data_IF_306441495383
#
_entry.id   IF_306441495383
#
_cell.length_a   1.000
_cell.length_b   1.000
_cell.length_c   1.000
_cell.angle_alpha   90.00
_cell.angle_beta   90.00
_cell.angle_gamma   90.00
#
_symmetry.space_group_name_H-M   'P 1'
#
loop_
_entity.id
_entity.type
_entity.pdbx_description
1 polymer ?
#
# COMPACT_ATOMS: atom_id res chain seq x y z
N UNK A 1 18.76 39.07 39.96
CA UNK A 1 18.66 39.44 38.51
C UNK A 1 19.04 38.80 37.79
N UNK A 2 18.70 37.76 37.61
CA UNK A 2 19.61 36.68 36.37
C UNK A 2 19.43 37.24 35.28
N UNK A 3 20.32 37.41 34.31
CA UNK A 3 20.56 37.63 32.71
C UNK A 3 19.90 36.27 32.20
N UNK A 4 19.07 36.79 31.21
CA UNK A 4 18.58 35.72 30.29
C UNK A 4 19.21 35.84 28.87
N UNK A 5 19.39 34.60 27.95
CA UNK A 5 20.77 34.22 27.41
C UNK A 5 19.40 34.58 26.20
N UNK A 6 19.67 34.81 25.00
CA UNK A 6 19.50 34.79 23.77
C UNK A 6 19.81 33.40 23.21
N UNK A 7 19.15 32.60 22.95
CA UNK A 7 19.32 30.90 22.13
C UNK A 7 19.12 31.30 20.86
N UNK A 8 18.72 32.69 20.33
CA UNK A 8 17.78 32.60 18.19
C UNK A 8 19.19 32.69 17.30
N UNK A 9 20.74 32.19 17.94
CA UNK A 9 21.67 32.42 16.65
C UNK A 9 22.06 30.94 16.45
N UNK A 10 21.84 30.17 16.99
CA UNK A 10 21.68 28.65 16.61
C UNK A 10 20.98 27.91 15.68
N UNK A 11 19.61 28.22 15.87
CA UNK A 11 18.73 27.65 14.94
C UNK A 11 18.31 28.11 13.61
N UNK A 12 19.10 29.24 13.32
CA UNK A 12 19.12 30.25 12.34
C UNK A 12 20.22 29.76 10.79
N UNK A 13 21.32 29.58 11.52
CA UNK A 13 22.92 29.16 11.00
C UNK A 13 22.57 27.67 10.65
N UNK A 14 22.24 26.79 11.19
CA UNK A 14 21.65 25.46 11.28
C UNK A 14 20.71 25.12 10.13
N UNK A 15 19.77 26.23 9.85
CA UNK A 15 18.98 26.01 8.86
C UNK A 15 19.15 26.70 7.28
N UNK A 16 20.46 27.72 7.60
CA UNK A 16 20.30 28.18 6.14
C UNK A 16 21.60 27.09 5.84
N UNK A 17 22.74 26.44 6.68
CA UNK A 17 24.04 25.19 5.99
C UNK A 17 22.65 24.06 5.74
N UNK A 18 21.93 23.64 6.22
CA UNK A 18 21.00 22.31 5.64
C UNK A 18 20.32 23.00 4.13
N UNK A 19 19.77 23.92 4.38
CA UNK A 19 19.73 24.52 2.72
C UNK A 19 20.05 24.53 1.85
N UNK A 20 21.74 24.48 2.28
CA UNK A 20 23.19 24.73 0.82
C UNK A 20 23.02 23.72 0.49
N UNK A 21 23.17 22.68 1.55
CA UNK A 21 23.23 21.14 1.84
C UNK A 21 22.45 20.44 0.86
N UNK A 22 21.53 20.79 1.03
CA UNK A 22 20.12 19.79 0.14
C UNK A 22 20.06 20.69 -0.91
N UNK A 23 20.75 21.92 -1.71
CA UNK A 23 20.70 22.23 -3.02
C UNK A 23 22.08 21.88 -3.60
N UNK A 24 22.83 21.24 -3.04
CA UNK A 24 24.58 20.68 -3.49
C UNK A 24 23.85 19.06 -3.62
N UNK A 25 23.17 18.59 -2.93
CA UNK A 25 23.18 17.16 -2.53
C UNK A 25 21.65 16.88 -4.30
N UNK A 26 21.12 17.91 -4.10
CA UNK A 26 19.81 17.32 -5.15
C UNK A 26 20.40 16.89 -6.44
N UNK A 27 20.73 17.51 -7.07
CA UNK A 27 21.77 17.75 -8.34
C UNK A 27 22.76 16.35 -8.64
N UNK A 28 23.20 15.96 -7.74
CA UNK A 28 24.07 14.59 -7.63
C UNK A 28 23.20 13.10 -7.59
N UNK A 29 22.34 13.25 -6.47
CA UNK A 29 21.70 12.25 -6.46
C UNK A 29 20.57 11.93 -7.55
N UNK A 30 20.23 13.07 -8.36
CA UNK A 30 19.60 13.15 -9.76
C UNK A 30 20.45 12.64 -10.75
N UNK A 31 21.77 12.79 -10.78
CA UNK A 31 22.76 12.62 -11.90
C UNK A 31 22.65 10.98 -11.41
N UNK A 32 23.04 10.82 -10.32
CA UNK A 32 22.99 9.20 -10.32
C UNK A 32 22.33 8.33 -10.34
N UNK A 33 20.54 8.80 -9.93
CA UNK A 33 19.90 8.60 -10.86
C UNK A 33 19.30 8.00 -12.48
N UNK A 34 19.57 9.56 -12.71
CA UNK A 34 19.36 9.60 -13.93
C UNK A 34 20.52 9.11 -14.74
N UNK A 35 21.70 8.72 -14.17
CA UNK A 35 22.69 8.54 -15.22
C UNK A 35 22.37 7.43 -15.86
N UNK A 36 21.24 6.48 -15.30
CA UNK A 36 20.68 5.41 -16.47
C UNK A 36 19.47 5.75 -17.24
N UNK A 37 20.09 6.31 -18.72
CA UNK A 37 19.99 6.77 -19.61
C UNK A 37 18.93 5.98 -20.03
N UNK A 38 17.27 6.28 -18.94
CA UNK A 38 16.12 6.84 -19.68
C UNK A 38 15.55 7.37 -19.09
N UNK A 39 14.32 8.35 -19.39
CA UNK A 39 13.53 8.83 -18.57
C UNK A 39 12.34 7.77 -17.89
N UNK A 40 12.71 6.65 -17.34
CA UNK A 40 12.25 5.70 -17.10
C UNK A 40 10.96 5.24 -16.43
N UNK A 41 9.61 5.86 -16.72
CA UNK A 41 8.60 5.85 -16.35
C UNK A 41 8.82 3.99 -15.28
N UNK A 42 8.84 4.44 -13.67
CA UNK A 42 8.63 2.64 -13.05
C UNK A 42 7.23 2.68 -12.63
N UNK A 43 6.89 1.60 -13.42
CA UNK A 43 5.84 0.78 -13.18
C UNK A 43 5.23 0.50 -11.36
N UNK A 44 3.95 1.11 -10.60
CA UNK A 44 4.08 0.72 -9.51
C UNK A 44 3.83 -0.95 -8.98
N UNK A 45 4.13 -1.76 -8.63
CA UNK A 45 3.52 -3.52 -8.13
C UNK A 45 1.95 -3.54 -7.95
N UNK A 46 1.43 -2.41 -8.00
CA UNK A 46 0.01 -2.30 -7.23
C UNK A 46 -1.15 -2.16 -8.29
N UNK A 47 -0.97 -3.46 -9.12
CA UNK A 47 -2.18 -3.03 -10.05
C UNK A 47 -3.90 -2.92 -9.85
N UNK A 48 -4.81 -2.68 -10.67
CA UNK A 48 -5.88 -2.79 -9.81
C UNK A 48 -6.77 -3.53 -11.45
N UNK A 49 -8.01 -4.34 -11.33
CA UNK A 49 -8.87 -4.43 -11.65
C UNK A 49 -10.50 -4.11 -11.56
N UNK A 50 -10.57 -3.20 -12.93
CA UNK A 50 -12.37 -2.91 -12.96
C UNK A 50 -12.89 -4.04 -13.34
N UNK A 51 -13.61 -4.73 -12.58
CA UNK A 51 -14.19 -6.56 -13.22
C UNK A 51 -15.42 -5.75 -14.00
N UNK A 52 -16.20 -4.44 -13.62
CA UNK A 52 -17.16 -4.06 -13.96
C UNK A 52 -17.27 -3.85 -15.74
N UNK A 53 -15.51 -2.71 -16.00
CA UNK A 53 -15.62 -2.24 -17.61
C UNK A 53 -14.75 -3.53 -17.87
N UNK A 54 -14.55 -4.48 -17.64
CA UNK A 54 -13.89 -5.45 -17.77
C UNK A 54 -12.04 -4.69 -18.40
N UNK A 55 -11.64 -4.15 -17.38
CA UNK A 55 -9.95 -3.34 -17.41
C UNK A 55 -9.13 -3.28 -16.57
N UNK A 56 -7.70 -3.76 -17.07
CA UNK A 56 -6.52 -3.73 -16.32
C UNK A 56 -6.18 -2.41 -16.06
N UNK A 57 -6.03 -1.73 -14.93
CA UNK A 57 -5.63 -0.68 -14.13
C UNK A 57 -4.36 -0.42 -14.00
N UNK A 58 -3.13 0.24 -14.12
CA UNK A 58 -1.81 0.40 -13.82
C UNK A 58 -1.49 1.83 -13.55
N UNK A 59 -0.19 2.02 -13.11
CA UNK A 59 0.36 3.12 -12.52
C UNK A 59 1.62 3.23 -12.65
N UNK A 60 2.34 4.22 -13.59
CA UNK A 60 3.45 4.39 -13.13
C UNK A 60 4.05 5.88 -12.82
N UNK A 61 5.20 5.73 -11.96
CA UNK A 61 5.47 7.16 -11.85
C UNK A 61 7.25 7.54 -12.30
N UNK A 62 7.65 8.70 -12.31
CA UNK A 62 9.23 9.05 -12.60
C UNK A 62 9.87 8.76 -11.49
N UNK A 63 11.23 8.06 -12.11
CA UNK A 63 12.21 7.74 -10.91
C UNK A 63 12.56 8.75 -10.54
N UNK A 64 12.75 10.20 -11.05
CA UNK A 64 13.09 11.68 -10.25
C UNK A 64 12.01 11.99 -9.30
N UNK A 65 10.77 11.84 -9.60
CA UNK A 65 9.72 12.45 -8.54
C UNK A 65 9.37 11.59 -6.95
N UNK A 66 10.49 10.64 -6.68
CA UNK A 66 11.29 10.41 -5.77
C UNK A 66 11.78 11.69 -4.76
N UNK A 67 12.93 12.47 -5.34
CA UNK A 67 13.53 13.72 -5.24
C UNK A 67 13.17 15.11 -5.65
N UNK A 68 12.16 15.12 -6.29
CA UNK A 68 11.86 16.26 -6.55
C UNK A 68 10.64 16.64 -6.03
N UNK A 69 10.28 18.08 -5.42
CA UNK A 69 8.75 18.31 -4.96
C UNK A 69 8.15 18.69 -5.99
N UNK A 70 7.82 17.59 -6.90
CA UNK A 70 6.69 17.44 -7.58
C UNK A 70 6.76 15.96 -8.02
N UNK A 71 5.45 15.52 -8.34
CA UNK A 71 4.69 13.84 -8.42
C UNK A 71 4.07 14.03 -9.46
N UNK A 72 5.10 12.90 -10.34
CA UNK A 72 4.09 12.63 -12.37
C UNK A 72 3.36 11.53 -12.04
N UNK A 73 2.51 11.44 -12.36
CA UNK A 73 1.70 9.83 -11.91
C UNK A 73 1.03 9.60 -13.49
N UNK A 74 1.02 8.62 -14.65
CA UNK A 74 0.55 8.20 -15.33
C UNK A 74 -0.25 7.19 -14.85
N UNK A 75 -1.47 7.11 -15.81
CA UNK A 75 -2.04 5.95 -15.36
C UNK A 75 -2.90 5.02 -16.62
N UNK A 76 -2.49 3.77 -16.80
CA UNK A 76 -3.14 3.36 -17.94
C UNK A 76 -4.31 2.46 -17.74
N UNK A 77 -5.04 2.25 -18.62
CA UNK A 77 -6.11 1.31 -18.87
C UNK A 77 -6.41 0.64 -20.03
N UNK A 78 -6.15 -0.87 -19.73
CA UNK A 78 -5.83 -2.05 -20.90
C UNK A 78 -7.58 -2.67 -20.86
N UNK A 79 -7.66 -3.23 -22.13
CA UNK A 79 -8.66 -4.41 -21.83
C UNK A 79 -8.15 -5.55 -21.55
N UNK A 80 -9.36 -6.62 -21.85
CA UNK A 80 -8.59 -8.48 -21.89
C UNK A 80 -7.33 -8.69 -22.73
N UNK A 81 -7.16 -7.98 -23.41
CA UNK A 81 -6.27 -8.28 -24.51
C UNK A 81 -5.11 -7.65 -24.67
N UNK A 82 -4.82 -6.60 -23.38
CA UNK A 82 -3.80 -5.68 -22.87
C UNK A 82 -3.37 -4.67 -24.31
N UNK A 83 -5.52 -4.23 -24.58
CA UNK A 83 -5.30 -3.07 -25.46
C UNK A 83 -5.14 -1.73 -24.89
N UNK A 84 -3.98 -1.05 -24.83
CA UNK A 84 -4.45 0.30 -24.05
C UNK A 84 -5.75 1.17 -24.38
N UNK A 85 -6.09 1.19 -23.95
CA UNK A 85 -7.88 2.19 -24.05
C UNK A 85 -7.53 3.31 -23.36
N UNK A 86 -7.07 3.53 -22.52
CA UNK A 86 -6.88 5.13 -22.41
C UNK A 86 -5.59 5.64 -21.68
N UNK A 87 -4.59 6.47 -21.25
CA UNK A 87 -3.72 7.18 -20.94
C UNK A 87 -4.03 8.41 -19.75
N UNK A 88 -3.05 8.62 -18.80
CA UNK A 88 -3.47 9.38 -18.66
C UNK A 88 -2.63 10.59 -17.58
N UNK A 89 -2.19 11.18 -17.98
CA UNK A 89 -0.89 11.95 -16.79
C UNK A 89 -1.37 13.15 -15.79
N UNK A 90 -1.19 13.05 -14.80
CA UNK A 90 -0.70 14.23 -13.96
C UNK A 90 0.23 14.60 -12.91
N UNK A 91 0.45 15.74 -13.40
CA UNK A 91 1.61 16.57 -12.36
C UNK A 91 0.74 17.37 -11.12
N UNK A 92 1.53 16.37 -9.77
CA UNK A 92 1.30 17.00 -8.65
C UNK A 92 2.27 17.62 -7.96
N UNK A 93 1.98 19.21 -7.39
CA UNK A 93 2.95 20.14 -7.01
C UNK A 93 3.47 19.88 -5.84
N UNK A 94 3.64 18.29 -5.08
CA UNK A 94 3.63 18.43 -3.77
C UNK A 94 4.74 16.96 -3.75
N UNK A 95 5.61 17.00 -2.85
CA UNK A 95 6.38 15.63 -2.80
C UNK A 95 6.09 14.79 -1.61
N UNK A 96 5.86 13.49 -2.69
CA UNK A 96 4.95 12.26 -2.11
C UNK A 96 5.53 10.90 -2.81
N UNK A 97 5.50 10.14 -1.76
CA UNK A 97 5.76 8.53 -2.24
C UNK A 97 4.47 7.96 -2.10
N UNK A 98 4.22 7.01 -2.71
CA UNK A 98 3.33 6.33 -3.38
C UNK A 98 3.15 5.10 -3.37
N UNK A 99 2.53 4.38 -2.94
CA UNK A 99 3.38 2.80 -2.66
C UNK A 99 2.18 2.00 -2.44
N UNK A 100 0.65 2.65 -3.10
CA UNK A 100 -0.21 1.67 -3.58
C UNK A 100 -1.45 3.00 -3.59
N UNK A 101 -2.70 2.58 -4.14
CA UNK A 101 -3.76 3.93 -4.61
C UNK A 101 -5.07 3.07 -4.58
N UNK A 102 -6.20 3.54 -5.29
CA UNK A 102 -7.29 3.33 -5.44
C UNK A 102 -7.85 3.42 -6.58
N UNK A 103 -9.17 2.94 -7.26
CA UNK A 103 -10.15 3.24 -8.35
C UNK A 103 -11.46 3.33 -7.97
N UNK A 104 -12.09 4.24 -8.47
CA UNK A 104 -13.57 4.49 -8.70
C UNK A 104 -14.64 4.02 -9.93
N UNK A 105 -15.49 4.11 -10.06
CA UNK A 105 -16.29 4.62 -11.20
C UNK A 105 -15.99 5.74 -11.63
N UNK A 106 -15.55 6.78 -11.29
CA UNK A 106 -15.23 7.73 -11.47
C UNK A 106 -13.67 8.31 -10.86
N UNK A 107 -13.19 8.12 -10.29
CA UNK A 107 -11.77 8.67 -9.76
C UNK A 107 -10.77 7.17 -9.80
N UNK A 108 -9.65 8.41 -10.04
CA UNK A 108 -8.29 7.45 -9.35
C UNK A 108 -8.07 8.70 -7.70
N UNK A 109 -7.38 7.51 -6.96
CA UNK A 109 -7.61 7.96 -6.13
C UNK A 109 -5.95 7.66 -5.18
N UNK A 110 -4.78 8.71 -4.95
CA UNK A 110 -4.10 8.61 -4.68
C UNK A 110 -3.64 9.25 -3.18
N UNK A 111 -3.05 8.47 -2.16
CA UNK A 111 -2.59 8.61 -0.89
C UNK A 111 -1.17 9.75 -0.95
N UNK A 112 -1.67 11.15 -0.57
CA UNK A 112 -0.07 12.12 -0.73
C UNK A 112 0.75 11.40 0.66
N UNK A 113 1.27 10.37 0.56
CA UNK A 113 2.46 10.11 1.18
C UNK A 113 3.46 11.08 1.81
N UNK A 114 3.66 12.33 2.53
CA UNK A 114 4.61 13.29 2.53
C UNK A 114 5.92 13.12 2.79
N UNK A 115 6.87 13.26 2.23
CA UNK A 115 8.21 12.94 1.99
C UNK A 115 8.92 14.26 2.23
N UNK A 116 10.09 14.32 2.71
CA UNK A 116 11.21 15.11 2.31
C UNK A 116 12.53 14.56 1.90
N UNK A 117 13.60 15.13 1.55
CA UNK A 117 14.88 14.71 1.56
C UNK A 117 15.67 15.15 3.14
N UNK A 118 16.09 13.83 3.40
CA UNK A 118 16.68 13.42 4.44
C UNK A 118 18.29 13.90 4.35
N UNK A 119 19.27 15.50 4.34
CA UNK A 119 20.30 15.70 4.00
C UNK A 119 21.38 14.51 4.41
N UNK A 120 21.20 14.41 5.68
CA UNK A 120 22.61 13.50 6.46
C UNK A 120 22.06 12.09 5.65
N UNK A 121 21.21 11.32 5.53
CA UNK A 121 20.93 10.31 5.01
C UNK A 121 21.40 10.29 3.41
N UNK A 122 20.70 11.37 2.85
CA UNK A 122 21.03 11.59 1.44
C UNK A 122 22.96 11.62 1.03
N UNK A 123 23.61 12.90 2.24
CA UNK A 123 25.40 12.57 1.77
C UNK A 123 25.66 11.03 2.40
N UNK A 124 25.12 10.30 3.21
CA UNK A 124 25.24 8.94 3.71
C UNK A 124 25.61 7.60 2.33
N UNK A 125 24.55 8.04 1.63
CA UNK A 125 23.45 7.17 0.53
C UNK A 125 24.81 7.55 -0.48
N UNK A 126 25.18 9.07 -0.90
CA UNK A 126 25.71 9.42 -2.42
C UNK A 126 27.23 8.67 -1.81
N UNK A 127 27.67 8.77 -0.79
CA UNK A 127 29.04 7.87 -0.71
C UNK A 127 28.79 6.54 -0.53
N UNK A 128 28.09 5.59 -0.72
CA UNK A 128 27.61 4.43 -0.98
C UNK A 128 27.26 3.65 0.29
N UNK A 129 27.36 4.30 1.74
CA UNK A 129 27.24 4.05 3.23
C UNK A 129 25.98 4.14 3.38
N UNK A 130 25.01 4.23 2.45
CA UNK A 130 23.77 3.43 2.92
C UNK A 130 22.73 3.75 1.62
N UNK A 131 21.99 2.66 1.95
CA UNK A 131 20.72 2.54 0.87
C UNK A 131 20.33 3.84 0.85
N UNK A 132 20.00 4.20 -1.12
CA UNK A 132 19.19 5.01 -1.28
C UNK A 132 18.11 5.71 -0.70
N UNK A 133 17.17 4.59 -0.04
CA UNK A 133 15.89 4.94 0.50
C UNK A 133 16.59 5.79 2.27
N UNK A 134 17.30 6.04 2.38
CA UNK A 134 17.91 6.73 3.52
C UNK A 134 18.09 8.20 3.18
N UNK A 135 18.03 8.58 1.89
CA UNK A 135 17.90 9.78 1.16
C UNK A 135 16.70 10.55 1.67
N UNK A 136 15.73 10.11 1.94
CA UNK A 136 13.77 9.97 2.41
C UNK A 136 13.92 10.11 3.55
N UNK A 137 13.25 10.51 4.30
CA UNK A 137 12.33 11.50 5.25
C UNK A 137 11.00 11.36 5.63
N UNK A 138 9.96 11.08 6.49
CA UNK A 138 8.82 11.61 6.42
C UNK A 138 8.87 13.13 6.61
N UNK A 139 7.67 13.77 6.10
CA UNK A 139 7.59 14.93 6.28
C UNK A 139 6.28 15.77 7.34
N UNK A 140 6.36 15.37 8.24
CA UNK A 140 5.01 16.02 9.25
C UNK A 140 4.61 17.33 9.60
N UNK A 141 4.54 18.02 8.34
CA UNK A 141 4.69 19.68 8.62
C UNK A 141 3.35 19.47 8.48
N UNK A 142 2.87 18.82 8.04
CA UNK A 142 1.02 19.15 8.15
C UNK A 142 0.45 17.72 8.86
N UNK A 143 -0.89 17.96 9.74
CA UNK A 143 -1.39 16.73 10.89
C UNK A 143 -2.41 16.52 10.02
N UNK A 144 -2.25 16.84 8.78
CA UNK A 144 -3.77 15.98 7.83
C UNK A 144 -2.64 15.43 6.54
N UNK A 145 -3.48 14.33 6.17
CA UNK A 145 -3.24 13.50 5.00
C UNK A 145 -3.85 13.89 3.66
N UNK A 146 -3.32 14.01 2.69
CA UNK A 146 -3.95 14.60 1.30
C UNK A 146 -4.48 13.36 0.75
N UNK A 147 -5.22 13.62 0.27
CA UNK A 147 -6.44 12.31 -0.68
C UNK A 147 -6.18 13.53 -1.95
N UNK A 148 -5.58 12.97 -3.05
CA UNK A 148 -5.95 13.10 -4.66
C UNK A 148 -6.76 12.37 -5.04
N UNK A 149 -8.08 13.38 -5.62
CA UNK A 149 -9.15 12.46 -6.72
C UNK A 149 -9.16 13.29 -7.56
N UNK A 150 -8.31 12.13 -8.52
CA UNK A 150 -8.25 12.46 -10.19
C UNK A 150 -8.89 11.92 -11.28
N UNK A 151 -9.35 12.59 -12.06
CA UNK A 151 -10.86 12.30 -12.61
C UNK A 151 -10.33 10.85 -13.95
N UNK A 152 -11.37 9.60 -13.56
CA UNK A 152 -11.03 8.61 -14.18
C UNK A 152 -11.36 8.96 -15.82
N UNK A 153 -12.54 9.45 -16.30
CA UNK A 153 -13.16 9.76 -17.32
C UNK A 153 -13.69 11.31 -17.68
N UNK A 154 -12.38 11.83 -18.11
CA UNK A 154 -12.43 13.64 -18.27
C UNK A 154 -13.37 13.47 -19.46
N UNK A 155 -14.12 12.86 -20.19
CA UNK A 155 -14.99 12.65 -21.33
C UNK A 155 -16.34 12.58 -20.64
N UNK A 156 -16.74 12.41 -19.69
CA UNK A 156 -17.70 11.96 -19.52
C UNK A 156 -18.86 12.58 -18.86
N UNK A 157 -18.38 13.91 -18.86
CA UNK A 157 -19.38 14.85 -18.30
C UNK A 157 -18.75 16.47 -18.30
N UNK A 158 -18.86 16.74 -20.07
CA UNK A 158 -18.48 18.35 -20.23
C UNK A 158 -18.68 19.27 -19.61
N UNK A 159 -20.07 19.21 -19.32
CA UNK A 159 -20.70 20.22 -18.42
C UNK A 159 -20.94 20.52 -16.89
N UNK A 160 -20.13 19.67 -16.19
CA UNK A 160 -19.80 19.97 -15.08
C UNK A 160 -19.02 20.77 -14.60
N UNK A 161 -18.84 21.53 -13.77
CA UNK A 161 -18.20 22.16 -13.02
C UNK A 161 -17.25 21.22 -12.13
N UNK A 162 -16.13 20.32 -12.55
CA UNK A 162 -15.57 19.49 -12.06
C UNK A 162 -14.32 20.05 -11.06
N UNK A 163 -14.25 19.75 -9.95
CA UNK A 163 -13.25 19.89 -9.04
C UNK A 163 -11.62 20.58 -9.43
N UNK A 164 -11.14 20.98 -9.21
CA UNK A 164 -9.44 20.86 -9.75
C UNK A 164 -9.14 19.76 -8.85
N UNK A 165 -8.61 18.78 -9.70
CA UNK A 165 -7.88 17.75 -8.90
C UNK A 165 -6.68 17.83 -8.41
N UNK A 166 -5.94 18.48 -8.41
CA UNK A 166 -4.77 19.63 -7.78
C UNK A 166 -4.73 19.71 -6.15
N UNK A 167 -6.23 20.48 -6.13
CA UNK A 167 -5.88 20.10 -4.66
C UNK A 167 -6.72 19.22 -4.08
N UNK A 168 -5.93 18.82 -3.27
CA UNK A 168 -6.38 17.39 -2.43
C UNK A 168 -7.46 17.72 -1.46
N UNK A 169 -7.93 16.68 -0.97
CA UNK A 169 -9.16 16.52 0.18
C UNK A 169 -7.97 16.32 1.08
N UNK A 170 -8.11 17.07 2.48
CA UNK A 170 -6.92 16.87 3.47
C UNK A 170 -7.52 15.91 4.66
N UNK A 171 -7.49 15.09 4.67
CA UNK A 171 -8.01 14.11 5.68
C UNK A 171 -7.24 14.48 7.49
N UNK A 172 -8.52 14.65 8.15
CA UNK A 172 -8.08 14.88 9.31
C UNK A 172 -7.12 14.12 10.40
N UNK A 173 -6.41 13.66 9.77
CA UNK A 173 -5.39 12.75 10.71
C UNK A 173 -3.83 12.45 10.06
N UNK A 174 -3.27 12.47 10.43
CA UNK A 174 -1.67 12.28 10.04
C UNK A 174 -1.27 10.68 10.05
N UNK A 175 -1.66 10.45 8.49
CA UNK A 175 -1.15 8.50 8.78
C UNK A 175 -0.18 8.93 7.05
N UNK A 176 0.02 7.03 7.61
CA UNK A 176 1.10 6.69 6.23
C UNK A 176 0.33 5.63 6.11
N UNK A 177 -0.27 5.72 4.87
CA UNK A 177 -0.92 4.70 3.70
C UNK A 177 0.01 3.36 3.53
N UNK A 178 -0.60 2.80 3.58
CA UNK A 178 0.58 1.39 3.18
C UNK A 178 -0.34 0.67 1.77
N UNK A 179 -1.14 -0.01 2.36
CA UNK A 179 -2.03 -1.07 1.21
C UNK A 179 -3.79 -0.67 0.95
N UNK A 180 -4.20 -0.63 0.32
CA UNK A 180 -5.66 -0.23 0.00
C UNK A 180 -6.14 -1.53 -0.13
N UNK A 181 -7.66 -1.91 0.44
CA UNK A 181 -8.17 -2.92 0.09
C UNK A 181 -8.80 -3.07 -0.75
N UNK A 182 -10.13 -1.79 -0.87
CA UNK A 182 -10.68 -1.38 -1.59
C UNK A 182 -11.33 0.18 -1.81
N UNK A 183 -11.98 0.93 -2.65
CA UNK A 183 -12.40 2.33 -3.04
C UNK A 183 -14.09 1.82 -3.42
N UNK A 184 -14.91 2.83 -3.11
CA UNK A 184 -16.04 2.48 -4.00
C UNK A 184 -16.89 4.19 -4.14
N UNK A 185 -17.56 4.26 -4.77
CA UNK A 185 -18.71 5.58 -4.53
C UNK A 185 -20.25 5.59 -4.81
N UNK A 186 -20.72 5.87 -4.03
CA UNK A 186 -22.41 6.11 -4.06
C UNK A 186 -22.95 7.37 -4.31
N UNK A 187 -23.79 7.69 -5.64
CA UNK A 187 -24.15 9.12 -5.62
C UNK A 187 -25.67 9.41 -5.32
N UNK A 188 -25.71 10.35 -4.76
CA UNK A 188 -27.47 10.70 -4.62
C UNK A 188 -28.06 10.90 -5.87
N UNK A 189 -29.58 10.96 -5.24
CA UNK A 189 -30.66 11.56 -6.13
C UNK A 189 -30.26 13.05 -6.24
N UNK A 190 -29.60 13.77 -5.45
CA UNK A 190 -29.10 15.19 -5.80
C UNK A 190 -28.03 15.84 -6.12
N UNK A 191 -26.94 14.46 -6.96
CA UNK A 191 -26.05 14.84 -7.98
C UNK A 191 -24.53 14.34 -6.42
N UNK A 192 -24.76 14.62 -5.35
CA UNK A 192 -23.88 14.72 -4.39
C UNK A 192 -23.24 13.17 -4.71
N UNK A 193 -21.92 13.04 -4.40
CA UNK A 193 -21.21 12.02 -3.99
C UNK A 193 -20.17 11.62 -2.89
N UNK A 194 -20.60 10.28 -2.67
CA UNK A 194 -20.38 10.14 -1.54
C UNK A 194 -19.10 8.85 -2.02
N UNK A 195 -17.50 8.98 -1.26
CA UNK A 195 -16.80 8.07 -1.57
C UNK A 195 -16.29 7.39 -0.45
N UNK A 196 -16.58 6.12 -0.13
CA UNK A 196 -15.37 5.66 0.45
C UNK A 196 -14.64 4.58 0.45
N UNK A 197 -13.05 4.73 1.34
CA UNK A 197 -12.51 3.73 0.87
C UNK A 197 -11.40 3.28 2.14
N UNK A 198 -11.34 1.85 1.66
CA UNK A 198 -10.70 1.02 2.55
C UNK A 198 -9.66 0.32 2.46
N UNK A 199 -8.49 0.84 3.49
CA UNK A 199 -6.90 0.85 3.99
C UNK A 199 -6.42 0.92 4.82
N UNK A 200 -4.92 0.18 4.47
CA UNK A 200 -4.64 -0.24 5.66
C UNK A 200 -3.51 0.93 6.20
N UNK A 201 -3.21 1.61 7.62
CA UNK A 201 -1.95 2.85 7.84
C UNK A 201 -1.43 2.71 8.64
N UNK A 202 -0.50 3.43 9.10
CA UNK A 202 -0.04 3.32 10.16
C UNK A 202 0.41 4.86 10.90
N UNK A 203 0.84 5.17 11.72
CA UNK A 203 1.32 6.54 12.46
C UNK A 203 2.96 6.55 11.67
N UNK A 204 3.11 8.32 11.73
CA UNK A 204 4.37 8.81 10.90
C UNK A 204 5.46 8.41 12.32
N UNK A 205 4.82 8.37 13.67
CA UNK A 205 6.06 7.66 14.71
C UNK A 205 6.39 6.71 14.47
N UNK A 206 5.97 5.64 14.20
CA UNK A 206 6.17 4.42 13.55
C UNK A 206 6.84 4.11 12.70
N UNK A 207 6.52 4.95 11.58
CA UNK A 207 7.00 4.46 9.92
C UNK A 207 8.24 4.51 10.02
N UNK A 208 9.31 3.92 9.33
CA UNK A 208 10.81 4.53 8.55
C UNK A 208 11.05 3.27 7.92
N UNK A 209 11.82 4.39 7.26
CA UNK A 209 11.96 3.78 5.37
C UNK A 209 13.44 2.93 5.73
N UNK A 210 14.57 3.40 6.69
CA UNK A 210 15.40 2.25 7.13
C UNK A 210 15.45 1.21 7.89
N UNK A 211 14.33 0.77 8.27
CA UNK A 211 13.41 -0.12 9.84
C UNK A 211 12.23 -1.02 8.99
N UNK A 212 11.88 -0.68 7.63
CA UNK A 212 10.70 -1.52 7.44
C UNK A 212 10.82 -3.10 7.77
N UNK A 213 10.71 -3.66 7.85
CA UNK A 213 10.27 -5.20 8.19
C UNK A 213 11.71 -5.77 8.84
N UNK A 214 12.61 -4.68 9.24
CA UNK A 214 13.22 -4.92 10.38
C UNK A 214 14.93 -5.94 9.24
N UNK A 215 15.04 -5.63 8.18
CA UNK A 215 16.29 -5.92 7.34
C UNK A 215 17.23 -4.61 7.73
N UNK A 216 18.27 -5.28 8.70
CA UNK A 216 19.61 -3.89 8.69
C UNK A 216 20.54 -4.79 7.50
N UNK A 217 20.93 -4.11 6.74
CA UNK A 217 21.53 -4.11 5.41
C UNK A 217 23.08 -4.13 5.60
N UNK A 218 23.33 -3.64 6.82
CA UNK A 218 24.90 -3.63 7.17
C UNK A 218 25.46 -4.76 7.88
N UNK A 219 24.46 -5.73 8.75
CA UNK A 219 24.72 -6.89 9.16
C UNK A 219 24.37 -8.05 8.25
N UNK A 220 23.38 -7.66 7.20
CA UNK A 220 22.60 -8.39 6.43
C UNK A 220 21.87 -9.54 6.94
N UNK A 221 21.13 -9.07 8.74
CA UNK A 221 20.44 -9.99 9.32
C UNK A 221 19.11 -9.07 9.02
N UNK A 222 17.99 -9.61 9.52
CA UNK A 222 16.92 -9.42 9.86
C UNK A 222 16.09 -9.79 11.10
N UNK A 223 15.66 -8.49 11.77
CA UNK A 223 15.44 -8.33 13.67
C UNK A 223 13.73 -8.03 13.37
N UNK A 224 12.95 -8.68 13.60
CA UNK A 224 11.54 -7.85 12.95
C UNK A 224 11.17 -7.19 14.17
N UNK A 225 12.08 -7.26 16.00
CA UNK A 225 11.45 -6.58 17.48
C UNK A 225 11.09 -5.26 16.65
N UNK A 226 12.66 -4.65 16.25
CA UNK A 226 11.94 -3.38 15.56
C UNK A 226 10.63 -2.73 14.84
N UNK A 227 9.85 -3.43 14.56
CA UNK A 227 8.21 -3.77 14.07
C UNK A 227 7.18 -3.86 15.61
N UNK A 228 8.12 -3.89 16.39
CA UNK A 228 6.98 -4.60 17.20
C UNK A 228 7.21 -3.14 18.50
N UNK A 229 5.97 -2.41 18.99
CA UNK A 229 6.42 -1.32 20.05
C UNK A 229 6.28 -1.75 21.48
N UNK A 230 6.33 -1.44 22.55
CA UNK A 230 5.70 -1.96 24.07
C UNK A 230 4.31 -1.63 23.83
N UNK A 231 3.85 -2.05 25.00
CA UNK A 231 2.09 -2.44 24.83
C UNK A 231 1.69 -0.96 25.22
N UNK A 232 -0.03 -1.10 24.60
CA UNK A 232 -0.11 0.27 24.85
C UNK A 232 -0.16 1.28 23.15
N UNK A 233 0.77 0.90 22.29
CA UNK A 233 1.02 1.13 21.48
C UNK A 233 0.69 1.13 20.06
N UNK A 234 -0.46 0.27 20.16
CA UNK A 234 -0.90 -0.61 19.06
C UNK A 234 -1.81 0.19 18.26
N UNK A 235 -2.13 1.19 18.51
CA UNK A 235 -3.02 2.66 17.13
C UNK A 235 -1.56 2.67 16.56
N UNK A 236 -0.11 2.73 17.13
CA UNK A 236 0.64 3.60 15.84
C UNK A 236 1.07 2.58 15.10
N UNK A 237 0.90 1.54 14.91
CA UNK A 237 1.22 0.10 14.24
C UNK A 237 0.37 0.38 12.91
N UNK A 238 0.36 -0.77 11.76
CA UNK A 238 -0.76 -0.46 10.77
C UNK A 238 -1.84 -0.93 11.08
N UNK A 239 -2.78 -0.83 11.29
CA UNK A 239 -4.65 -1.08 11.13
C UNK A 239 -5.04 -0.53 10.16
N UNK A 240 -6.46 -1.55 9.83
CA UNK A 240 -7.45 -0.95 9.28
C UNK A 240 -8.26 0.27 8.75
N UNK A 241 -8.29 1.19 8.01
CA UNK A 241 -8.94 2.36 8.32
C UNK A 241 -9.99 2.56 7.42
N UNK A 242 -11.19 3.28 7.61
CA UNK A 242 -12.56 3.66 6.79
C UNK A 242 -11.82 5.08 6.56
N UNK A 243 -11.89 5.82 5.36
CA UNK A 243 -11.80 7.10 4.97
C UNK A 243 -13.04 7.13 4.13
N UNK A 244 -14.10 8.16 4.60
CA UNK A 244 -15.40 9.06 4.16
C UNK A 244 -15.36 10.53 3.61
N UNK A 245 -15.58 10.02 2.07
CA UNK A 245 -16.12 11.73 1.55
C UNK A 245 -17.03 11.85 0.89
N UNK A 246 -17.25 13.07 1.54
CA UNK A 246 -18.84 13.59 1.08
C UNK A 246 -18.44 14.83 0.12
N UNK A 247 -18.89 14.76 -1.16
CA UNK A 247 -18.44 15.86 -2.08
C UNK A 247 -19.81 16.45 -2.30
N UNK A 248 -20.37 17.81 -2.90
CA UNK A 248 -21.22 17.98 -3.35
C UNK A 248 -21.38 17.85 -4.76
N UNK A 249 -22.35 18.00 -5.63
CA UNK A 249 -22.61 18.45 -7.33
C UNK A 249 -21.47 19.04 -7.83
N UNK A 250 -21.22 19.68 -7.10
CA UNK A 250 -19.93 20.61 -7.90
C UNK A 250 -18.06 20.09 -7.56
N UNK A 251 -18.55 19.10 -6.62
CA UNK A 251 -17.52 18.18 -6.34
C UNK A 251 -16.27 19.11 -5.39
N UNK A 252 -17.17 19.88 -4.25
CA UNK A 252 -16.60 20.83 -2.91
C UNK A 252 -16.68 19.82 -2.12
N UNK A 253 -15.41 19.48 -1.50
CA UNK A 253 -15.22 18.45 -0.46
C UNK A 253 -15.94 19.33 1.20
N UNK A 254 -17.56 18.52 1.48
CA UNK A 254 -18.35 18.93 2.54
C UNK A 254 -17.73 18.39 3.87
N UNK A 255 -17.21 16.95 3.86
CA UNK A 255 -16.77 16.21 4.48
C UNK A 255 -15.47 15.13 4.40
N UNK A 256 -14.64 15.26 5.43
CA UNK A 256 -13.71 14.23 4.92
C UNK A 256 -13.76 13.62 6.38
N UNK A 257 -14.12 12.18 6.76
CA UNK A 257 -13.95 11.61 8.21
C UNK A 257 -12.90 9.95 7.79
N UNK A 258 -11.65 10.24 8.82
CA UNK A 258 -11.24 8.63 9.34
C UNK A 258 -11.63 8.14 10.03
N UNK A 259 -12.00 7.23 10.42
CA UNK A 259 -12.16 5.59 11.31
C UNK A 259 -11.34 4.69 11.22
N UNK A 260 -11.73 3.73 12.26
CA UNK A 260 -11.34 2.44 12.61
C UNK A 260 -12.46 1.58 11.76
N UNK A 261 -11.66 1.03 10.35
CA UNK A 261 -12.87 0.05 9.44
C UNK A 261 -13.68 -0.86 10.56
N UNK A 262 -13.09 -1.70 11.50
CA UNK A 262 -14.05 -2.25 12.78
C UNK A 262 -13.50 -2.05 13.79
N UNK A 263 -13.90 -2.83 14.87
CA UNK A 263 -13.41 -2.77 16.56
C UNK A 263 -12.29 -3.95 16.49
N UNK A 264 -11.46 -4.67 15.55
CA UNK A 264 -9.86 -4.76 15.70
C UNK A 264 -9.08 -4.42 15.94
N UNK A 265 -8.38 -4.20 17.14
CA UNK A 265 -7.63 -3.94 17.70
C UNK A 265 -6.20 -4.03 17.95
N UNK A 266 -5.68 -5.04 16.54
CA UNK A 266 -4.40 -5.70 16.58
C UNK A 266 -3.73 -4.81 15.22
N UNK A 267 -2.42 -5.12 15.05
CA UNK A 267 -1.83 -4.70 14.14
C UNK A 267 -2.40 -5.65 13.20
N UNK A 268 -2.69 -5.11 11.66
CA UNK A 268 -3.33 -5.41 10.35
C UNK A 268 -2.64 -4.70 9.43
N UNK A 269 -2.54 -5.53 8.17
CA UNK A 269 -2.18 -5.17 6.73
C UNK A 269 -2.19 -5.80 5.69
N UNK A 270 -2.23 -5.58 4.29
CA UNK A 270 -2.14 -6.72 3.71
C UNK A 270 -3.91 -6.69 3.54
N UNK A 271 -4.39 -5.90 3.50
CA UNK A 271 -6.01 -6.18 2.86
C UNK A 271 -6.39 -6.40 1.87
N UNK A 272 -7.22 -7.80 1.90
CA UNK A 272 -7.75 -8.59 0.78
C UNK A 272 -9.31 -8.64 0.58
N UNK A 273 -9.96 -8.19 -0.78
CA UNK A 273 -11.39 -8.21 -0.63
C UNK A 273 -11.56 -9.35 -1.74
N UNK A 274 -12.71 -9.21 -1.88
CA UNK A 274 -13.52 -10.40 -3.51
C UNK A 274 -12.59 -9.63 -4.25
N UNK A 275 -12.39 -9.53 -5.45
CA UNK A 275 -12.05 -8.95 -6.31
C UNK A 275 -13.27 -8.51 -7.54
N UNK A 276 -13.93 -9.46 -7.25
CA UNK A 276 -15.72 -9.40 -8.22
C UNK A 276 -16.52 -8.18 -7.73
N UNK A 277 -15.67 -7.77 -6.30
CA UNK A 277 -16.30 -6.35 -5.90
C UNK A 277 -15.16 -5.16 -6.34
N UNK A 278 -14.30 -5.01 -6.29
CA UNK A 278 -13.49 -4.23 -6.98
C UNK A 278 -13.69 -2.77 -7.62
N UNK A 279 -13.71 -1.62 -6.85
CA UNK A 279 -14.25 -0.43 -7.17
C UNK A 279 -15.58 -0.54 -7.12
N UNK A 280 -16.36 -1.18 -5.90
CA UNK A 280 -17.54 -1.61 -5.77
C UNK A 280 -18.03 -1.84 -4.55
N UNK A 281 -18.69 -1.32 -3.84
CA UNK A 281 -19.07 -1.66 -2.43
C UNK A 281 -18.98 -3.10 -1.70
N UNK A 282 -18.61 -3.82 -1.00
CA UNK A 282 -18.06 -5.07 -0.30
C UNK A 282 -18.58 -4.46 1.05
N UNK A 283 -18.48 -6.02 1.47
CA UNK A 283 -19.07 -6.44 3.06
C UNK A 283 -18.39 -6.83 3.75
N UNK A 284 -17.59 -7.23 3.01
CA UNK A 284 -16.00 -8.07 3.61
C UNK A 284 -14.53 -7.83 3.32
N UNK A 285 -13.85 -7.60 4.05
CA UNK A 285 -12.56 -7.36 4.03
C UNK A 285 -11.11 -8.41 5.01
N UNK A 286 -10.01 -9.35 4.47
CA UNK A 286 -9.43 -9.85 5.01
C UNK A 286 -8.07 -9.39 5.22
N UNK A 287 -7.56 -9.37 5.94
CA UNK A 287 -6.27 -9.03 6.09
C UNK A 287 -4.97 -10.09 7.04
N UNK A 288 -3.84 -10.23 6.98
CA UNK A 288 -2.76 -10.46 7.57
C UNK A 288 -2.78 -9.58 8.81
N UNK A 289 -2.38 -10.52 10.31
CA UNK A 289 -2.74 -9.46 11.46
C UNK A 289 -2.05 -10.27 12.82
N UNK A 290 -2.05 -9.50 13.89
CA UNK A 290 -1.29 -10.74 15.01
C UNK A 290 -2.28 -10.86 15.54
N UNK A 291 -2.24 -12.07 16.43
CA UNK A 291 -2.97 -12.78 17.44
C UNK A 291 -2.77 -11.96 18.94
N UNK A 292 -1.61 -11.17 19.15
CA UNK A 292 -1.41 -10.86 20.19
C UNK A 292 -0.68 -11.47 21.27
N UNK A 293 -0.77 -12.81 20.88
CA UNK A 293 -0.38 -14.07 22.07
C UNK A 293 0.92 -14.62 21.95
N UNK A 294 1.85 -13.30 21.59
CA UNK A 294 3.18 -13.84 21.37
C UNK A 294 3.98 -12.65 22.59
N UNK A 295 4.66 -13.73 23.13
CA UNK A 295 5.40 -13.08 24.29
C UNK A 295 6.55 -12.12 23.61
N UNK A 296 7.60 -12.63 22.73
CA UNK A 296 8.90 -11.54 22.20
C UNK A 296 8.32 -11.16 21.06
N UNK A 297 7.61 -11.21 20.22
CA UNK A 297 6.84 -10.93 19.14
C UNK A 297 5.81 -10.50 18.60
N UNK A 298 4.73 -9.50 20.06
CA UNK A 298 3.48 -9.51 19.56
C UNK A 298 2.69 -9.08 18.20
N UNK A 299 3.68 -8.27 17.73
CA UNK A 299 2.73 -7.86 16.67
C UNK A 299 3.27 -7.78 15.36
N UNK A 300 4.14 -8.65 14.84
CA UNK A 300 4.84 -8.48 13.89
C UNK A 300 5.86 -9.86 14.29
N UNK A 301 6.36 -10.70 13.32
CA UNK A 301 5.58 -11.33 11.76
C UNK A 301 4.16 -11.23 12.17
N UNK A 302 3.29 -11.27 11.28
CA UNK A 302 1.86 -11.67 11.28
C UNK A 302 1.73 -13.59 11.68
N UNK A 303 0.91 -13.41 11.93
CA UNK A 303 0.05 -15.21 12.68
C UNK A 303 -1.34 -15.20 12.44
N UNK A 304 -2.40 -14.44 12.30
CA UNK A 304 -3.38 -14.29 12.01
C UNK A 304 -3.99 -13.91 10.57
N UNK A 305 -4.98 -14.51 10.03
CA UNK A 305 -5.91 -13.77 9.22
C UNK A 305 -7.28 -13.66 9.98
N UNK A 306 -7.41 -12.27 9.71
CA UNK A 306 -8.82 -11.07 10.28
C UNK A 306 -9.90 -11.44 9.10
N UNK A 307 -11.08 -11.52 9.48
CA UNK A 307 -12.31 -11.70 8.21
C UNK A 307 -12.95 -10.19 9.08
N UNK A 308 -13.31 -9.55 8.66
CA UNK A 308 -14.09 -7.94 8.76
C UNK A 308 -15.17 -8.33 8.19
N UNK A 309 -16.39 -7.92 8.96
CA UNK A 309 -17.66 -7.51 8.40
C UNK A 309 -17.91 -5.64 8.41
N UNK A 310 -17.89 -5.35 7.20
CA UNK A 310 -18.18 -3.67 7.57
C UNK A 310 -19.52 -3.24 8.17
N UNK A 311 -20.41 -3.91 7.83
CA UNK A 311 -21.73 -3.84 7.76
C UNK A 311 -22.46 -3.97 9.31
N UNK A 312 -21.70 -5.12 9.93
CA UNK A 312 -22.04 -5.50 11.24
C UNK A 312 -21.02 -5.26 12.64
N UNK A 313 -19.79 -5.00 11.74
CA UNK A 313 -17.92 -4.45 12.47
C UNK A 313 -17.98 -5.75 13.33
N UNK A 314 -18.45 -7.50 13.26
CA UNK A 314 -18.01 -8.37 13.26
C UNK A 314 -16.48 -8.88 13.01
N UNK A 315 -15.99 -9.76 13.89
CA UNK A 315 -14.57 -10.49 13.33
C UNK A 315 -13.93 -11.16 13.40
N UNK A 316 -13.75 -12.22 13.19
CA UNK A 316 -13.74 -14.03 12.68
C UNK A 316 -12.21 -14.15 12.41
N UNK A 317 -11.64 -14.67 13.44
CA UNK A 317 -10.33 -15.25 12.74
C UNK A 317 -9.78 -16.39 12.88
N UNK A 318 -8.36 -16.77 12.10
CA UNK A 318 -7.58 -18.10 11.56
C UNK A 318 -6.55 -17.45 12.61
N UNK A 319 -6.29 -17.99 13.51
CA UNK A 319 -4.20 -18.10 13.31
C UNK A 319 -4.14 -19.56 13.65
N UNK A 320 -2.63 -19.37 13.64
CA UNK A 320 -1.51 -20.48 12.99
C UNK A 320 -1.02 -20.64 14.59
N UNK A 321 -0.54 -21.77 15.14
CA UNK A 321 0.21 -22.33 15.62
C UNK A 321 1.58 -21.60 16.29
N UNK A 322 1.98 -22.02 17.17
CA UNK A 322 3.23 -21.29 17.64
C UNK A 322 4.57 -21.69 17.18
N UNK A 323 5.01 -20.65 17.08
CA UNK A 323 6.31 -20.40 16.03
C UNK A 323 6.06 -20.83 14.65
N UNK A 324 4.88 -20.11 13.85
CA UNK A 324 4.43 -19.99 12.85
C UNK A 324 3.94 -18.73 12.22
N UNK A 325 4.16 -18.62 11.09
CA UNK A 325 3.98 -16.48 11.07
C UNK A 325 3.54 -17.31 9.16
N UNK A 326 2.82 -15.93 8.96
CA UNK A 326 1.88 -15.57 7.94
C UNK A 326 2.40 -14.55 6.63
N UNK A 327 2.12 -14.98 5.36
CA UNK A 327 2.08 -13.66 3.93
C UNK A 327 0.79 -12.92 4.37
N UNK A 328 0.20 -12.18 3.00
CA UNK A 328 -0.37 -11.78 2.45
C UNK A 328 -1.76 -12.84 2.57
N UNK A 329 -3.22 -12.88 3.09
CA UNK A 329 -4.00 -13.91 2.27
C UNK A 329 -4.84 -12.99 0.29
N UNK A 330 -4.62 -14.56 0.25
CA UNK A 330 -5.01 -13.99 -1.22
C UNK A 330 -6.84 -14.55 -1.43
N UNK A 331 -7.61 -13.87 -1.85
CA UNK A 331 -8.88 -14.42 -1.78
C UNK A 331 -9.27 -14.86 -3.16
N UNK A 332 -10.08 -16.27 -3.50
CA UNK A 332 -10.27 -17.06 -4.48
C UNK A 332 -11.80 -16.78 -4.69
N UNK A 333 -12.69 -16.25 -5.70
CA UNK A 333 -14.21 -16.67 -5.57
C UNK A 333 -14.09 -18.14 -6.21
N UNK A 334 -15.14 -18.57 -5.45
CA UNK A 334 -15.79 -20.30 -6.45
C UNK A 334 -16.41 -19.92 -7.43
N UNK A 335 -16.99 -18.86 -7.63
CA UNK A 335 -17.88 -18.39 -9.07
C UNK A 335 -18.40 -16.96 -8.62
N UNK A 336 -18.98 -16.38 -10.01
CA UNK A 336 -20.02 -15.05 -9.97
C UNK A 336 -20.87 -15.07 -9.26
N UNK A 337 -21.74 -16.13 -8.59
CA UNK A 337 -23.20 -16.35 -8.36
C UNK A 337 -23.16 -16.91 -6.92
N UNK A 338 -22.29 -16.63 -6.16
CA UNK A 338 -22.39 -16.94 -4.22
C UNK A 338 -22.65 -15.87 -3.36
N UNK A 339 -22.67 -15.96 -2.27
CA UNK A 339 -22.34 -14.82 -1.55
C UNK A 339 -20.85 -14.03 -1.48
N UNK A 340 -21.03 -13.21 -1.03
CA UNK A 340 -19.61 -12.08 -1.16
C UNK A 340 -18.55 -13.09 -1.03
N UNK A 341 -18.61 -13.51 0.56
CA UNK A 341 -17.73 -14.74 1.17
C UNK A 341 -17.92 -16.21 0.66
N UNK A 342 -18.33 -16.67 -0.55
CA UNK A 342 -18.00 -17.85 -1.12
C UNK A 342 -16.79 -18.46 -1.56
N UNK A 343 -15.73 -18.52 -1.40
CA UNK A 343 -14.82 -18.48 -1.57
C UNK A 343 -13.96 -19.25 -0.98
N UNK A 344 -12.07 -19.02 -1.03
CA UNK A 344 -11.58 -19.70 -0.34
C UNK A 344 -9.62 -18.50 0.22
N UNK A 345 -9.77 -18.71 1.17
CA UNK A 345 -8.27 -17.99 1.00
C UNK A 345 -7.48 -18.57 1.29
N UNK A 346 -6.62 -18.41 0.39
CA UNK A 346 -5.27 -19.04 0.24
C UNK A 346 -4.26 -17.76 1.20
N UNK A 347 -3.12 -18.70 1.91
CA UNK A 347 -2.23 -18.26 2.77
C UNK A 347 -1.31 -19.19 2.65
N UNK A 348 0.30 -18.24 2.21
CA UNK A 348 1.63 -18.58 2.86
C UNK A 348 1.83 -18.60 4.28
N UNK A 349 2.04 -20.03 5.16
CA UNK A 349 2.60 -20.23 6.38
C UNK A 349 4.00 -20.51 5.93
N UNK A 350 4.94 -19.90 7.06
CA UNK A 350 6.39 -20.39 7.60
C UNK A 350 6.31 -21.01 8.75
N UNK A 351 6.97 -22.06 9.10
CA UNK A 351 6.99 -23.00 10.30
C UNK A 351 8.33 -22.70 10.85
N UNK A 352 8.32 -21.13 11.64
CA UNK A 352 10.30 -21.83 11.58
C UNK A 352 10.28 -22.83 12.75
N UNK A 353 9.91 -23.55 13.53
CA UNK A 353 10.47 -24.60 14.20
C UNK A 353 11.12 -25.95 13.28
N UNK A 354 10.35 -25.69 12.18
CA UNK A 354 10.54 -27.11 10.78
C UNK A 354 11.57 -26.41 10.16
N UNK A 355 11.22 -24.94 10.04
CA UNK A 355 12.08 -24.84 8.44
C UNK A 355 11.37 -25.29 7.80
N UNK A 356 9.68 -24.81 7.54
CA UNK A 356 9.12 -25.10 6.66
C UNK A 356 7.79 -24.22 5.63
N UNK A 357 7.65 -24.26 4.59
CA UNK A 357 6.54 -23.48 3.92
C UNK A 357 5.37 -24.58 4.04
N UNK A 358 3.98 -23.49 4.25
CA UNK A 358 2.63 -24.65 3.54
C UNK A 358 1.97 -23.52 3.29
N UNK A 359 1.37 -24.50 2.40
CA UNK A 359 0.15 -23.32 1.62
C UNK A 359 -1.51 -23.80 2.34
N UNK A 360 -1.81 -22.72 3.25
CA UNK A 360 -3.25 -22.85 3.79
C UNK A 360 -4.18 -22.17 2.94
N UNK A 361 -5.58 -23.41 2.63
CA UNK A 361 -6.49 -23.17 2.45
C UNK A 361 -7.61 -23.00 3.26
N UNK A 362 -8.53 -22.03 3.57
CA UNK A 362 -9.01 -21.34 4.39
C UNK A 362 -10.56 -21.31 3.67
N UNK A 363 -11.94 -21.93 4.67
CA UNK A 363 -12.78 -21.36 4.24
C UNK A 363 -13.56 -19.78 4.83
N UNK A 364 -13.68 -18.74 4.55
CA UNK A 364 -13.67 -17.81 4.85
C UNK A 364 -15.33 -17.66 5.56
N UNK A 365 -16.45 -18.68 5.43
CA UNK A 365 -17.22 -18.29 5.81
C UNK A 365 -17.33 -19.27 7.32
N UNK A 366 -16.65 -20.26 7.44
CA UNK A 366 -16.45 -20.92 8.49
C UNK A 366 -15.25 -20.07 9.52
N UNK A 367 -14.79 -19.11 9.07
CA UNK A 367 -13.74 -18.22 9.72
C UNK A 367 -14.39 -18.34 11.60
N UNK A 368 -13.08 -18.42 12.53
CA UNK A 368 -13.84 -18.75 14.07
C UNK A 368 -14.10 -19.96 14.04
N UNK A 369 -14.26 -21.09 13.56
CA UNK A 369 -14.66 -22.16 13.62
C UNK A 369 -13.40 -22.91 13.43
N UNK A 370 -13.24 -24.16 13.95
CA UNK A 370 -12.49 -25.45 14.08
C UNK A 370 -12.10 -26.15 12.46
N UNK A 371 -13.47 -26.09 11.40
CA UNK A 371 -13.51 -26.28 10.24
C UNK A 371 -13.06 -25.65 9.12
N UNK A 372 -12.75 -23.90 9.60
CA UNK A 372 -12.46 -23.27 8.77
C UNK A 372 -11.04 -23.51 7.90
N UNK A 373 -10.23 -24.71 8.61
CA UNK A 373 -9.05 -25.10 7.56
C UNK A 373 -9.41 -26.07 6.92
N UNK A 374 -9.49 -25.92 5.46
CA UNK A 374 -9.63 -26.83 4.28
C UNK A 374 -8.85 -27.70 4.15
N UNK A 375 -7.83 -27.19 3.82
CA UNK A 375 -6.43 -27.96 4.07
C UNK A 375 -5.05 -27.31 3.94
N UNK A 376 -4.45 -28.27 4.36
CA UNK A 376 -2.75 -27.12 4.29
C UNK A 376 -1.76 -28.20 3.26
N UNK A 377 -1.24 -27.74 2.78
CA UNK A 377 -0.38 -28.68 1.95
C UNK A 377 1.42 -28.28 2.33
N UNK A 378 2.24 -29.46 2.23
CA UNK A 378 3.49 -28.87 2.51
C UNK A 378 3.99 -28.78 1.55
N UNK A 379 5.23 -27.80 1.80
CA UNK A 379 5.94 -27.64 0.07
C UNK A 379 7.73 -28.34 0.94
N UNK A 380 7.91 -29.22 -0.23
CA UNK A 380 8.91 -29.89 -0.55
C UNK A 380 10.24 -28.98 0.37
N UNK A 381 10.77 -28.90 1.38
CA UNK A 381 12.04 -28.65 2.10
C UNK A 381 13.17 -27.80 1.17
N UNK A 382 13.19 -28.13 0.25
CA UNK A 382 14.35 -27.99 -0.65
C UNK A 382 13.72 -27.06 -1.80
N UNK A 383 12.74 -26.68 -1.91
CA UNK A 383 11.95 -25.67 -2.30
C UNK A 383 11.06 -24.89 -1.65
N UNK A 384 11.75 -24.83 0.26
CA UNK A 384 11.42 -23.27 0.66
C UNK A 384 11.86 -21.93 0.33
N UNK A 385 10.58 -20.86 0.37
CA UNK A 385 11.18 -19.94 -0.07
C UNK A 385 10.54 -18.33 1.12
N UNK A 386 11.59 -17.59 1.56
CA UNK A 386 10.95 -16.08 2.16
C UNK A 386 9.54 -16.25 2.02
N UNK A 387 8.81 -15.68 2.81
CA UNK A 387 8.13 -14.77 3.33
C UNK A 387 7.81 -13.52 2.10
N UNK A 388 7.09 -13.63 1.05
CA UNK A 388 6.94 -12.80 0.08
C UNK A 388 6.33 -11.56 0.40
N UNK A 389 6.14 -10.49 -0.20
CA UNK A 389 4.83 -9.38 -0.34
C UNK A 389 3.21 -10.24 -1.20
N UNK A 390 3.52 -9.79 -1.78
CA UNK A 390 2.24 -9.72 -2.91
C UNK A 390 2.10 -10.96 -3.51
N UNK A 391 0.75 -11.54 -3.82
CA UNK A 391 0.64 -12.46 -4.53
C UNK A 391 -0.82 -11.97 -5.37
N UNK A 392 -0.91 -13.09 -6.40
CA UNK A 392 -2.55 -13.11 -7.15
C UNK A 392 -2.55 -14.17 -7.29
N UNK A 393 -4.28 -14.84 -7.80
CA UNK A 393 -4.80 -16.01 -8.39
C UNK A 393 -5.29 -15.73 -9.52
N UNK A 394 -4.95 -16.33 -10.53
CA UNK A 394 -5.54 -16.37 -11.96
C UNK A 394 -6.18 -17.28 -12.21
N UNK A 395 -7.73 -17.54 -12.54
CA UNK A 395 -8.25 -19.09 -13.19
C UNK A 395 -7.52 -19.33 -14.25
N UNK A 396 -7.32 -20.93 -14.68
CA UNK A 396 -6.95 -21.29 -16.01
C UNK A 396 -7.32 -21.36 -16.86
N UNK A 397 -8.39 -20.11 -16.62
CA UNK A 397 -9.42 -19.61 -17.87
C UNK A 397 -8.54 -18.51 -18.82
N UNK A 398 -8.00 -17.71 -18.11
CA UNK A 398 -7.18 -16.02 -18.14
C UNK A 398 -5.83 -16.58 -18.62
N UNK A 399 -5.33 -17.82 -18.35
CA UNK A 399 -3.76 -18.08 -18.93
C UNK A 399 -4.15 -18.68 -19.57
N UNK A 400 -3.98 -18.42 -21.12
CA UNK A 400 -3.77 -19.09 -22.45
C UNK A 400 -2.20 -19.64 -22.05
N UNK A 401 -2.15 -20.65 -22.65
CA UNK A 401 -0.80 -21.78 -22.16
C UNK A 401 0.80 -20.86 -22.53
N UNK A 402 1.49 -20.94 -21.46
CA UNK A 402 2.64 -20.60 -21.63
C UNK A 402 3.44 -20.17 -22.75
N UNK A 403 3.70 -19.21 -23.33
CA UNK A 403 4.62 -18.94 -24.81
C UNK A 403 5.93 -19.31 -24.32
N UNK A 404 5.88 -20.97 -24.38
CA UNK A 404 7.20 -22.05 -23.81
C UNK A 404 7.17 -22.83 -25.55
N UNK A 405 7.66 -21.23 -26.61
CA UNK A 405 8.27 -21.67 -27.76
C UNK A 405 9.04 -20.63 -28.00
N UNK A 406 10.36 -20.88 -28.51
CA UNK A 406 11.18 -19.92 -28.82
C UNK A 406 12.23 -18.61 -28.01
N UNK A 407 12.52 -20.05 -27.46
CA UNK A 407 14.21 -19.26 -27.04
C UNK A 407 15.17 -20.72 -26.86
N UNK A 408 15.45 -20.76 -28.50
CA UNK A 408 16.11 -21.84 -28.56
C UNK A 408 17.61 -21.46 -29.07
N UNK A 409 18.25 -21.35 -28.01
CA UNK A 409 20.02 -21.39 -28.33
C UNK A 409 20.19 -20.93 -29.84
N UNK A 410 20.84 -19.76 -30.07
CA UNK A 410 22.05 -19.52 -31.06
C UNK A 410 23.61 -19.95 -30.83
N UNK A 411 23.86 -20.44 -29.77
CA UNK A 411 25.08 -20.34 -29.31
C UNK A 411 25.75 -21.82 -30.43
N UNK A 412 26.04 -20.94 -31.74
CA UNK A 412 27.17 -21.74 -32.44
C UNK A 412 28.66 -21.04 -32.11
N UNK A 413 29.27 -21.31 -31.45
CA UNK A 413 30.35 -21.07 -31.54
C UNK A 413 31.49 -22.06 -32.42
N UNK A 414 32.33 -21.84 -33.53
CA UNK A 414 33.80 -22.56 -33.75
C UNK A 414 34.37 -22.41 -32.38
#
# INVERSE_FOLDING_TARGET
>A
MSPEADDDGGERFTADFLGVAAKILKPILLGMLMSVQDASKRLLSHYKIDVKRNRLLIMSCNAEDMLLPRSNFTFYEFDSNFKLLQSQEFNIPDHMMIHDWAFTDSHYILFGNRIKLDVAGSMTAVFGLSPMISALSLNPSKSTSPIYLLPRCPNAQPNRLARDWRVPIEAPSQMWVLHVANAFEEKNLNGNLHIQIQASSCSYHWFNFQKMFGYDWQSGRLDPSMMNLEQGQEKLLPHLVQVNISLDAKGNCQECRVNDLNQWNRPSDFPVINQDFSGTKNTYVYAASSSGSRQALPHFPFDTVVKLDTVDKSTHTWSTGRRRFIGEPIYIPKGSKGEEDDGYLLVVEYAVSTQRCYLVILDPKLMGRKNALVARFEVPRHLNFPLGFHGFWAPHTQVSRPIAQEFALSASAP
#
